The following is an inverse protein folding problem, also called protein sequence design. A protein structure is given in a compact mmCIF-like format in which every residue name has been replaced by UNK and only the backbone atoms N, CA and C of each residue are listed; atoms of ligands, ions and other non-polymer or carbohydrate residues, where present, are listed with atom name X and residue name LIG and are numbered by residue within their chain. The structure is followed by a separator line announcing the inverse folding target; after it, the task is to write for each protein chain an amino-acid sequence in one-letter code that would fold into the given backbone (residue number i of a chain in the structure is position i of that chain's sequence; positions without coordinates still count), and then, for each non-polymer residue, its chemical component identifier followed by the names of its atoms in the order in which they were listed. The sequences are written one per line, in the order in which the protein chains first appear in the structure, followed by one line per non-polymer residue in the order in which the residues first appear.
data_IF_661169979890
#
_entry.id   IF_661169979890
#
_cell.length_a   1.000
_cell.length_b   1.000
_cell.length_c   1.000
_cell.angle_alpha   90.00
_cell.angle_beta   90.00
_cell.angle_gamma   90.00
#
_symmetry.space_group_name_H-M   'P 1'
#
loop_
_entity.id
_entity.type
_entity.pdbx_description
1 polymer ?
#
# COMPACT_ATOMS: atom_id res chain seq x y z
N UNK A 1 8.68 12.71 -22.16
CA UNK A 1 9.05 13.91 -21.96
C UNK A 1 10.62 13.31 -21.68
N UNK A 2 11.73 13.67 -22.73
CA UNK A 2 12.79 14.08 -21.99
C UNK A 2 13.14 14.78 -20.91
N UNK A 3 13.00 13.68 -19.28
CA UNK A 3 13.46 14.57 -18.23
C UNK A 3 14.84 14.66 -18.20
N UNK A 4 15.06 16.36 -17.86
CA UNK A 4 16.60 16.55 -17.31
C UNK A 4 16.69 17.33 -16.27
N UNK A 5 17.86 17.60 -15.45
CA UNK A 5 17.67 18.92 -14.26
C UNK A 5 17.14 19.75 -14.51
N UNK A 6 17.24 20.48 -15.74
CA UNK A 6 17.06 21.63 -15.72
C UNK A 6 15.26 21.86 -15.86
N UNK A 7 14.55 21.37 -16.72
CA UNK A 7 13.05 20.93 -16.84
C UNK A 7 12.33 20.65 -15.35
N UNK A 8 13.25 19.87 -14.62
CA UNK A 8 12.59 19.26 -13.55
C UNK A 8 12.77 20.55 -12.38
N UNK A 9 13.79 21.66 -12.58
CA UNK A 9 14.01 22.66 -12.03
C UNK A 9 12.56 24.10 -12.41
N UNK A 10 12.86 23.88 -13.60
CA UNK A 10 11.49 24.75 -14.38
C UNK A 10 10.42 24.54 -13.77
N UNK A 11 10.07 22.85 -13.69
CA UNK A 11 8.72 22.55 -13.57
C UNK A 11 8.25 22.55 -11.92
N UNK A 12 9.32 22.28 -10.67
CA UNK A 12 8.86 22.62 -9.66
C UNK A 12 8.99 24.12 -9.27
N UNK A 13 9.36 24.75 -9.94
CA UNK A 13 9.49 26.41 -9.86
C UNK A 13 7.52 27.18 -9.99
N UNK A 14 7.50 26.45 -11.59
CA UNK A 14 6.52 26.85 -11.74
C UNK A 14 5.36 26.08 -11.37
N UNK A 15 5.05 25.23 -10.95
CA UNK A 15 4.15 24.67 -9.61
C UNK A 15 3.87 25.25 -8.65
N UNK A 16 4.94 25.85 -8.27
CA UNK A 16 5.15 26.71 -6.60
C UNK A 16 4.40 28.30 -7.13
N UNK A 17 4.62 28.85 -8.52
CA UNK A 17 4.08 29.80 -8.59
C UNK A 17 2.78 30.04 -9.62
N UNK A 18 1.98 28.73 -10.07
CA UNK A 18 0.57 28.65 -10.58
C UNK A 18 0.09 27.62 -9.76
N UNK A 19 0.63 26.80 -8.88
CA UNK A 19 -0.24 25.92 -8.60
C UNK A 19 -0.18 24.89 -9.10
N UNK A 20 -0.08 23.79 -8.55
CA UNK A 20 0.43 22.10 -8.65
C UNK A 20 -0.60 21.78 -10.03
N UNK A 21 -0.60 21.08 -10.71
CA UNK A 21 -1.93 20.60 -11.63
C UNK A 21 -1.04 18.68 -11.81
N UNK A 22 -2.30 17.81 -11.86
CA UNK A 22 -1.72 15.99 -11.60
C UNK A 22 -1.28 16.23 -13.24
N UNK A 23 -0.49 15.48 -13.68
CA UNK A 23 -0.10 15.14 -14.76
C UNK A 23 0.26 13.67 -14.74
N UNK A 24 -1.09 12.64 -15.03
CA UNK A 24 -0.34 11.21 -14.68
C UNK A 24 0.50 11.01 -15.71
N UNK A 25 1.50 9.73 -15.11
CA UNK A 25 2.93 9.42 -15.92
C UNK A 25 2.88 8.23 -15.24
N UNK A 26 2.96 7.15 -16.31
CA UNK A 26 3.39 5.51 -16.26
C UNK A 26 5.04 5.01 -16.54
N UNK A 27 5.67 4.45 -15.85
CA UNK A 27 6.83 4.16 -15.47
C UNK A 27 7.18 2.78 -16.76
N UNK A 28 6.16 1.90 -16.60
CA UNK A 28 5.82 1.26 -17.59
C UNK A 28 4.69 0.91 -17.95
N UNK A 29 4.38 0.58 -19.20
CA UNK A 29 3.11 0.47 -19.70
C UNK A 29 2.45 -0.78 -18.92
N UNK A 30 1.40 -0.35 -18.79
CA UNK A 30 0.07 -1.39 -17.81
C UNK A 30 0.19 -1.08 -16.56
N UNK A 31 0.84 -0.69 -15.44
CA UNK A 31 1.48 -0.76 -14.26
C UNK A 31 0.27 0.45 -13.62
N UNK A 32 -0.37 1.74 -14.85
CA UNK A 32 -1.39 2.67 -14.26
C UNK A 32 -2.87 1.86 -14.40
N UNK A 33 -2.52 1.10 -14.97
CA UNK A 33 -4.23 0.24 -15.34
C UNK A 33 -4.36 -0.75 -13.79
N UNK A 34 -3.07 -1.53 -13.64
CA UNK A 34 -2.66 -1.96 -12.39
C UNK A 34 -2.80 -1.41 -11.25
N UNK A 35 -2.87 -0.04 -10.95
CA UNK A 35 -2.97 0.56 -10.12
C UNK A 35 -4.68 0.83 -9.52
N UNK A 36 -5.21 1.18 -10.71
CA UNK A 36 -6.35 1.67 -10.88
C UNK A 36 -7.12 0.56 -10.53
N UNK A 37 -7.13 -0.63 -10.81
CA UNK A 37 -7.64 -1.92 -10.48
C UNK A 37 -7.22 -2.07 -9.18
N UNK A 38 -5.97 -2.20 -8.53
CA UNK A 38 -6.04 -2.27 -6.97
C UNK A 38 -6.51 -1.04 -6.30
N UNK A 39 -6.71 0.59 -6.94
CA UNK A 39 -7.46 1.10 -5.99
C UNK A 39 -8.71 1.17 -6.21
N UNK A 40 -9.70 0.67 -6.92
CA UNK A 40 -10.62 0.27 -7.02
C UNK A 40 -11.09 -0.86 -5.77
N UNK A 41 -10.38 -1.70 -5.45
CA UNK A 41 -10.81 -2.84 -4.59
C UNK A 41 -9.77 -2.43 -3.60
N UNK A 42 -9.17 -1.46 -2.74
CA UNK A 42 -9.08 -0.89 -1.40
C UNK A 42 -10.17 0.13 -1.80
N UNK A 43 -10.52 0.93 -2.81
CA UNK A 43 -11.76 1.80 -2.33
C UNK A 43 -13.09 1.40 -2.08
N UNK A 44 -12.87 -0.06 -2.34
CA UNK A 44 -14.05 -0.87 -2.09
C UNK A 44 -14.36 -1.11 -0.34
N UNK A 45 -12.82 -1.85 0.04
CA UNK A 45 -12.55 -2.26 1.09
C UNK A 45 -12.80 -1.52 2.25
N UNK A 46 -12.19 -0.08 1.76
CA UNK A 46 -12.49 1.22 2.83
C UNK A 46 -13.89 1.66 2.75
N UNK A 47 -14.95 1.52 1.78
CA UNK A 47 -16.17 1.67 1.88
C UNK A 47 -17.57 1.03 2.78
N UNK A 48 -16.78 -0.62 2.83
CA UNK A 48 -17.49 -1.28 3.83
C UNK A 48 -16.93 -1.36 5.20
N UNK A 49 -15.59 -1.25 5.37
CA UNK A 49 -15.21 -1.22 6.67
C UNK A 49 -15.27 0.12 7.29
N UNK A 50 -15.51 1.04 6.93
CA UNK A 50 -16.06 2.76 6.62
C UNK A 50 -14.59 3.23 7.42
N UNK A 51 -13.45 2.82 6.53
CA UNK A 51 -12.17 3.63 6.65
C UNK A 51 -12.28 5.05 6.42
N UNK A 52 -10.94 5.40 6.53
CA UNK A 52 -11.23 7.17 5.78
C UNK A 52 -11.13 7.02 4.00
N UNK A 53 -11.87 7.92 3.71
CA UNK A 53 -11.28 8.09 2.04
C UNK A 53 -11.37 9.60 1.51
N UNK A 54 -10.34 9.47 0.56
CA UNK A 54 -10.69 11.07 0.47
C UNK A 54 -10.71 11.87 1.29
N UNK A 55 -10.06 11.99 2.39
CA UNK A 55 -10.03 12.26 3.67
C UNK A 55 -9.01 13.74 3.39
N UNK A 56 -9.40 14.89 4.34
CA UNK A 56 -7.97 16.00 4.48
C UNK A 56 -7.11 15.43 5.67
N UNK A 57 -5.66 15.22 5.57
CA UNK A 57 -5.05 14.50 6.27
C UNK A 57 -5.10 15.50 7.30
N UNK A 58 -4.95 15.08 8.27
CA UNK A 58 -4.56 15.29 9.85
C UNK A 58 -2.90 14.35 10.49
N UNK A 59 -2.49 14.92 11.36
CA UNK A 59 -1.17 13.94 11.82
C UNK A 59 -1.71 12.71 11.90
N UNK A 60 -2.92 12.72 12.62
CA UNK A 60 -3.54 11.14 12.84
C UNK A 60 -3.45 9.90 11.85
N UNK A 61 -4.18 10.12 11.23
CA UNK A 61 -4.42 9.81 9.55
C UNK A 61 -2.51 9.69 9.33
N UNK A 62 -2.00 10.39 8.83
CA UNK A 62 -0.84 10.40 8.65
C UNK A 62 0.19 9.41 9.25
N UNK A 63 0.27 9.23 10.73
CA UNK A 63 0.53 8.44 11.44
C UNK A 63 -0.02 7.12 10.94
N UNK A 64 -1.04 6.71 11.44
CA UNK A 64 -1.60 6.03 10.59
C UNK A 64 -1.53 4.92 9.24
N UNK A 65 -1.65 5.67 8.31
CA UNK A 65 -0.78 5.48 7.13
C UNK A 65 0.87 5.16 6.69
N UNK A 66 1.35 5.60 7.75
CA UNK A 66 3.13 4.99 7.82
C UNK A 66 3.18 4.34 8.97
N UNK A 67 2.68 4.08 9.57
CA UNK A 67 2.41 2.74 10.86
C UNK A 67 2.50 1.51 9.40
N UNK A 68 0.82 1.46 9.08
CA UNK A 68 0.45 0.37 8.79
C UNK A 68 1.58 0.24 7.15
N UNK A 69 2.02 0.90 6.57
CA UNK A 69 2.62 0.71 5.30
C UNK A 69 4.27 0.36 6.07
N UNK A 70 4.71 0.61 7.23
CA UNK A 70 5.85 0.10 8.23
C UNK A 70 6.19 -1.43 8.47
N UNK A 71 4.37 -1.66 8.76
CA UNK A 71 4.38 -3.27 9.42
C UNK A 71 4.29 -3.97 7.88
N UNK A 72 3.86 -3.85 7.15
CA UNK A 72 3.47 -4.77 5.89
C UNK A 72 5.22 -4.62 4.94
N UNK A 73 5.73 -3.09 5.33
CA UNK A 73 6.87 -2.99 4.37
C UNK A 73 8.45 -3.56 5.12
N UNK A 74 8.42 -2.89 6.12
CA UNK A 74 9.70 -3.25 6.72
C UNK A 74 9.39 -4.46 7.92
N UNK A 75 8.22 -4.52 8.88
CA UNK A 75 8.53 -6.00 9.32
C UNK A 75 8.02 -6.82 8.74
N UNK A 76 7.60 -6.94 7.68
CA UNK A 76 6.93 -8.47 7.04
C UNK A 76 8.18 -8.15 5.59
N UNK A 77 8.31 -7.41 4.92
CA UNK A 77 8.19 -7.36 3.28
C UNK A 77 9.84 -7.44 3.01
N UNK A 78 10.81 -6.64 4.02
CA UNK A 78 12.39 -6.76 3.93
C UNK A 78 12.80 -8.11 4.56
N UNK A 79 12.18 -8.57 5.54
CA UNK A 79 12.66 -10.18 6.16
C UNK A 79 12.17 -11.04 5.08
N UNK A 80 11.45 -11.30 4.84
CA UNK A 80 10.92 -11.98 3.77
C UNK A 80 11.80 -11.79 2.16
N UNK A 81 11.74 -11.07 1.72
CA UNK A 81 12.60 -10.63 0.77
C UNK A 81 14.37 -11.51 0.84
N UNK A 82 14.91 -10.79 2.08
CA UNK A 82 16.17 -11.00 2.73
C UNK A 82 16.68 -12.96 3.12
N UNK A 83 15.30 -13.33 3.47
CA UNK A 83 15.33 -14.69 3.93
C UNK A 83 14.85 -15.88 2.52
N UNK A 84 14.57 -14.50 1.23
CA UNK A 84 14.51 -15.44 0.21
C UNK A 84 12.76 -16.74 0.25
N UNK A 85 12.36 -16.00 1.50
CA UNK A 85 11.12 -16.49 1.70
C UNK A 85 9.73 -16.18 0.83
N UNK A 86 9.91 -17.14 -0.31
CA UNK A 86 9.16 -16.72 -1.56
C UNK A 86 7.09 -16.73 -1.16
N UNK A 87 6.94 -17.48 -0.21
CA UNK A 87 5.16 -17.17 0.27
C UNK A 87 5.38 -16.17 1.16
N UNK A 88 6.15 -15.43 1.81
CA UNK A 88 6.05 -14.36 2.57
C UNK A 88 6.19 -13.09 2.14
N UNK A 89 7.22 -13.01 0.60
CA UNK A 89 7.44 -12.22 -0.21
C UNK A 89 6.53 -11.85 -0.99
N UNK A 90 5.94 -13.16 -1.03
CA UNK A 90 4.26 -13.11 -2.34
C UNK A 90 3.02 -12.20 -1.23
N UNK A 91 3.24 -12.61 0.14
CA UNK A 91 2.30 -12.08 0.89
C UNK A 91 2.47 -10.52 1.45
N UNK A 92 3.30 -10.57 1.77
CA UNK A 92 4.38 -9.01 1.87
C UNK A 92 4.15 -7.66 0.66
N UNK A 93 4.23 -8.43 -0.45
CA UNK A 93 4.37 -7.39 -2.04
C UNK A 93 2.58 -7.09 -1.56
N UNK A 94 1.98 -8.10 -1.56
CA UNK A 94 0.46 -7.86 -1.91
C UNK A 94 0.05 -7.05 -0.95
N UNK A 95 0.36 -7.27 0.66
CA UNK A 95 -0.57 -6.58 1.83
C UNK A 95 0.21 -4.66 1.37
N UNK A 96 1.50 -5.07 1.24
CA UNK A 96 2.19 -3.91 1.00
C UNK A 96 1.41 -3.07 -0.38
N UNK A 97 0.82 -3.32 -1.31
CA UNK A 97 0.19 -2.86 -2.43
C UNK A 97 -1.40 -2.31 -1.94
N UNK A 98 -1.64 -2.98 -1.06
CA UNK A 98 -3.02 -2.84 -0.36
C UNK A 98 -2.79 -1.31 0.58
N UNK A 99 -1.92 -2.27 1.89
CA UNK A 99 -1.48 -0.45 2.24
C UNK A 99 -0.99 0.61 1.82
N UNK A 100 -0.46 0.72 0.52
CA UNK A 100 0.47 1.58 -0.26
C UNK A 100 -0.76 2.12 -0.77
N UNK A 101 -1.72 1.72 -1.82
CA UNK A 101 -2.57 2.20 -2.32
C UNK A 101 -3.73 2.68 -1.69
N UNK A 102 -3.80 2.08 -0.67
CA UNK A 102 -4.84 2.54 0.52
C UNK A 102 -4.68 3.70 1.37
N UNK A 103 -3.50 4.22 1.07
CA UNK A 103 -2.78 5.69 1.85
C UNK A 103 -3.10 6.64 0.71
N UNK A 104 -3.37 5.77 -0.60
CA UNK A 104 -3.75 7.14 -2.27
C UNK A 104 -5.38 7.64 -1.78
N UNK A 105 -5.89 5.96 -1.16
CA UNK A 105 -7.45 6.27 -1.53
C UNK A 105 -7.88 6.95 0.19
N UNK A 106 -7.40 6.97 1.12
CA UNK A 106 -7.33 7.73 2.12
C UNK A 106 -7.24 8.83 1.61
N UNK A 107 -6.53 9.44 1.30
CA UNK A 107 -6.05 11.16 1.45
C UNK A 107 -6.69 11.69 0.10
N UNK A 108 -7.28 13.05 0.57
CA UNK A 108 -7.79 13.60 -0.63
C UNK A 108 -6.74 13.98 -1.87
N UNK A 109 -6.84 13.67 -3.14
CA UNK A 109 -6.19 14.08 -4.46
C UNK A 109 -4.88 12.85 -4.09
N UNK A 110 -5.20 11.71 -3.50
CA UNK A 110 -4.03 11.16 -3.10
C UNK A 110 -3.11 10.08 -3.99
N UNK A 111 -4.27 10.09 -5.38
CA UNK A 111 -4.18 8.88 -6.35
C UNK A 111 -3.39 10.62 -7.52
N UNK A 112 -4.23 11.22 -7.58
CA UNK A 112 -3.47 12.21 -9.20
C UNK A 112 -2.41 12.28 -8.27
N UNK A 113 -2.11 13.05 -7.11
CA UNK A 113 -0.61 13.21 -6.54
C UNK A 113 0.03 12.28 -6.76
N UNK A 114 -0.26 11.26 -6.41
CA UNK A 114 0.66 9.87 -6.26
C UNK A 114 1.33 9.39 -7.70
N UNK A 115 0.48 9.26 -8.84
CA UNK A 115 0.53 8.85 -10.31
C UNK A 115 1.15 9.84 -10.89
N UNK A 116 1.47 11.38 -10.55
CA UNK A 116 2.09 12.19 -10.72
C UNK A 116 3.28 12.40 -11.14
N UNK A 117 4.01 13.04 -12.26
CA UNK A 117 5.35 12.68 -12.72
C UNK A 117 5.72 13.48 -11.52
N UNK A 118 6.94 13.69 -10.91
CA UNK A 118 7.72 14.78 -9.72
C UNK A 118 9.01 15.51 -10.56
N UNK A 119 9.94 14.25 -9.88
CA UNK A 119 11.46 14.56 -11.04
C UNK A 119 12.19 13.39 -11.61
N UNK A 120 12.86 13.62 -12.06
CA UNK A 120 13.62 12.22 -12.99
C UNK A 120 14.07 11.65 -11.82
N UNK A 121 15.18 12.54 -11.07
CA UNK A 121 15.82 11.69 -9.84
C UNK A 121 14.92 11.12 -9.16
N UNK A 122 13.35 11.31 -8.80
CA UNK A 122 12.48 10.93 -7.80
C UNK A 122 11.47 9.78 -8.63
N UNK A 123 11.35 10.19 -9.33
CA UNK A 123 10.38 8.95 -10.12
C UNK A 123 10.85 8.43 -10.94
N UNK A 124 11.79 8.46 -12.13
CA UNK A 124 12.08 7.61 -13.01
C UNK A 124 13.79 6.97 -12.72
N UNK A 125 14.61 7.28 -12.29
CA UNK A 125 15.97 6.96 -11.86
C UNK A 125 15.58 5.89 -10.26
N UNK A 126 14.73 6.14 -9.43
CA UNK A 126 14.38 5.68 -8.54
C UNK A 126 13.73 4.40 -8.66
N UNK A 127 12.48 4.21 -10.02
CA UNK A 127 11.94 3.01 -10.53
C UNK A 127 12.97 2.10 -11.08
N UNK A 128 13.65 2.63 -11.91
CA UNK A 128 15.00 2.02 -12.94
C UNK A 128 15.92 1.44 -11.85
N UNK A 129 15.91 1.77 -10.60
CA UNK A 129 16.84 1.33 -9.63
C UNK A 129 15.96 0.31 -8.70
N UNK A 130 14.97 -0.82 -9.48
CA UNK A 130 14.61 -1.68 -8.67
C UNK A 130 14.96 -3.38 -8.61
N UNK A 131 15.85 -3.57 -9.66
CA UNK A 131 16.43 -4.62 -9.33
C UNK A 131 17.45 -4.91 -10.59
N UNK A 132 18.61 -5.63 -10.00
CA UNK A 132 20.00 -5.79 -10.80
C UNK A 132 21.30 -4.85 -10.41
N UNK A 133 20.91 -4.59 -9.20
CA UNK A 133 22.13 -3.52 -9.06
C UNK A 133 23.61 -4.25 -8.69
N UNK A 134 24.30 -3.36 -9.84
CA UNK A 134 25.82 -3.32 -9.26
C UNK A 134 25.91 -3.85 -7.99
N UNK A 135 26.23 -4.99 -7.55
CA UNK A 135 26.93 -5.22 -6.07
C UNK A 135 25.64 -5.53 -5.05
N UNK A 136 24.42 -5.73 -5.62
CA UNK A 136 23.23 -6.45 -4.50
C UNK A 136 23.44 -7.55 -4.97
N UNK A 137 23.03 -8.53 -4.17
CA UNK A 137 22.25 -10.08 -4.44
C UNK A 137 21.31 -9.62 -4.62
N UNK A 138 20.65 -11.22 -5.01
CA UNK A 138 19.16 -10.93 -5.56
C UNK A 138 18.22 -10.57 -4.05
N UNK A 139 18.71 -11.02 -3.22
CA UNK A 139 17.76 -10.82 -2.01
C UNK A 139 17.47 -9.23 -1.67
N UNK A 140 18.88 -8.66 -1.63
CA UNK A 140 18.75 -7.17 -1.63
C UNK A 140 18.10 -6.67 -2.75
N UNK A 141 18.25 -6.19 -4.08
CA UNK A 141 17.10 -6.30 -5.29
C UNK A 141 15.59 -6.47 -4.83
N UNK A 142 15.23 -7.76 -4.14
CA UNK A 142 13.92 -7.98 -4.10
C UNK A 142 13.20 -7.11 -2.61
N UNK A 143 14.07 -6.74 -1.95
CA UNK A 143 14.24 -5.95 -0.77
C UNK A 143 13.83 -4.19 -1.03
N UNK A 144 14.08 -3.94 -2.47
CA UNK A 144 14.31 -2.18 -2.89
C UNK A 144 12.87 -1.77 -2.21
N UNK A 145 11.63 -2.11 -3.34
CA UNK A 145 10.39 -1.99 -3.13
C UNK A 145 9.90 -1.47 -1.87
N UNK A 146 10.27 -2.11 -0.47
CA UNK A 146 9.87 -2.10 0.56
C UNK A 146 10.81 -1.11 1.46
N UNK A 147 12.33 -0.94 0.64
CA UNK A 147 13.03 -0.64 1.46
C UNK A 147 12.58 1.83 0.78
N UNK A 148 11.91 1.14 -0.18
CA UNK A 148 11.64 2.78 -0.80
C UNK A 148 10.04 3.16 -0.20
N UNK A 149 9.18 1.96 0.21
CA UNK A 149 7.92 2.43 1.46
C UNK A 149 8.38 2.82 2.51
N UNK A 150 9.49 2.18 3.46
CA UNK A 150 9.84 2.44 4.39
C UNK A 150 10.46 4.12 4.45
N UNK A 151 10.82 4.44 3.63
CA UNK A 151 11.42 6.16 3.04
C UNK A 151 9.89 6.61 3.28
N UNK A 152 8.86 6.25 2.39
CA UNK A 152 7.47 6.86 2.27
C UNK A 152 6.67 7.11 3.71
N UNK A 153 6.68 5.98 4.78
CA UNK A 153 6.28 5.93 5.85
C UNK A 153 7.51 7.03 6.65
N UNK A 154 8.58 6.75 6.53
CA UNK A 154 9.39 8.04 7.49
C UNK A 154 9.00 9.37 6.66
N UNK A 155 8.76 9.43 5.56
CA UNK A 155 8.20 11.04 5.45
C UNK A 155 6.74 11.68 5.84
N UNK A 156 5.79 10.04 5.63
CA UNK A 156 4.23 10.78 6.02
C UNK A 156 4.68 10.95 7.84
N UNK A 157 5.73 10.64 8.81
CA UNK A 157 5.40 11.01 10.10
C UNK A 157 6.19 12.09 10.36
N UNK A 158 7.16 12.36 8.89
CA UNK A 158 7.73 14.14 9.26
C UNK A 158 6.14 14.89 8.68
N UNK A 159 5.60 14.59 7.90
CA UNK A 159 4.76 15.43 7.31
C UNK A 159 3.52 15.79 8.92
N UNK A 160 3.71 14.42 9.18
CA UNK A 160 2.29 14.66 10.35
C UNK A 160 2.84 16.05 11.62
N UNK A 161 4.43 15.21 12.22
CA UNK A 161 5.23 16.32 13.17
C UNK A 161 5.15 17.70 12.31
N UNK A 162 5.31 18.33 11.64
CA UNK A 162 5.30 19.47 10.53
C UNK A 162 3.44 20.20 10.67
N UNK A 163 2.76 18.95 10.59
CA UNK A 163 1.64 20.00 10.91
C UNK A 163 1.32 20.10 12.44
N UNK A 164 1.55 19.23 13.17
CA UNK A 164 1.70 19.52 15.11
C UNK A 164 2.30 20.60 15.08
N UNK A 165 3.79 20.78 14.26
CA UNK A 165 4.37 22.26 15.22
C UNK A 165 4.22 23.25 14.72
N UNK A 166 3.59 23.61 13.79
CA UNK A 166 2.81 24.74 12.97
C UNK A 166 1.95 24.98 11.73
N UNK A 167 1.29 25.72 12.14
CA UNK A 167 -0.06 25.99 11.03
C UNK A 167 1.04 25.98 9.49
N UNK A 168 0.38 25.06 8.27
CA UNK A 168 0.93 25.11 6.64
C UNK A 168 0.19 25.50 5.74
N UNK A 169 0.43 26.64 5.00
CA UNK A 169 -0.62 26.44 3.61
C UNK A 169 -1.47 25.42 3.49
N UNK A 170 -2.03 25.37 2.44
CA UNK A 170 -2.30 24.56 1.76
C UNK A 170 -1.68 24.12 0.38
N UNK A 171 -1.32 25.12 0.21
CA UNK A 171 -0.32 25.07 -1.09
C UNK A 171 1.26 24.22 -0.63
N UNK A 172 1.60 24.04 0.46
CA UNK A 172 2.79 23.70 1.06
C UNK A 172 2.31 22.04 1.47
N UNK A 173 1.21 22.10 1.90
CA UNK A 173 0.33 20.63 2.22
C UNK A 173 0.36 19.84 0.86
N UNK A 174 -0.05 20.43 0.09
CA UNK A 174 -0.26 19.91 -1.47
C UNK A 174 1.45 19.28 -1.89
N UNK A 175 2.75 20.13 -1.97
CA UNK A 175 3.53 20.15 -2.01
C UNK A 175 4.29 18.83 -1.40
N UNK A 176 4.20 18.97 0.08
CA UNK A 176 4.44 17.72 0.96
C UNK A 176 3.76 16.04 0.78
N UNK A 177 2.68 16.36 0.65
CA UNK A 177 2.04 15.26 -0.38
C UNK A 177 2.35 14.77 -1.68
N UNK A 178 2.55 15.51 -2.26
CA UNK A 178 3.02 15.11 -3.97
C UNK A 178 3.88 14.86 -3.70
N UNK A 179 5.04 14.71 -2.78
CA UNK A 179 6.59 14.07 -2.44
C UNK A 179 6.35 12.73 -2.39
N UNK A 180 5.75 12.98 -1.08
CA UNK A 180 5.18 11.59 -0.54
C UNK A 180 4.32 10.42 -1.21
N UNK A 181 3.62 11.00 -1.64
CA UNK A 181 2.25 10.13 -2.41
C UNK A 181 3.52 9.41 -3.99
N UNK A 182 4.18 10.55 -4.55
CA UNK A 182 4.54 9.98 -5.32
C UNK A 182 5.73 8.88 -5.50
N UNK A 183 6.45 8.67 -4.12
CA UNK A 183 7.18 7.91 -3.48
C UNK A 183 6.48 6.43 -3.43
N UNK A 184 5.55 6.65 -2.22
CA UNK A 184 4.84 5.92 -2.33
C UNK A 184 3.97 4.76 -3.89
N UNK A 185 3.57 6.01 -4.55
CA UNK A 185 3.85 5.26 -5.95
C UNK A 185 4.70 4.30 -6.58
N UNK A 186 6.12 5.52 -6.54
CA UNK A 186 7.09 4.55 -7.27
C UNK A 186 7.34 3.44 -6.45
N UNK A 187 7.36 3.45 -4.88
CA UNK A 187 7.80 1.77 -4.05
C UNK A 187 6.11 0.67 -5.01
N UNK A 188 5.32 0.71 -4.71
CA UNK A 188 3.92 0.16 -5.72
C UNK A 188 4.71 0.17 -7.00
N UNK A 189 5.08 0.60 -7.73
CA UNK A 189 5.46 0.37 -9.39
C UNK A 189 6.75 -0.78 -8.91
N UNK A 190 7.30 -0.18 -8.16
CA UNK A 190 8.75 -1.08 -8.11
C UNK A 190 7.94 -2.54 -7.63
N UNK A 191 7.24 -2.90 -6.75
CA UNK A 191 6.33 -4.07 -6.69
C UNK A 191 5.88 -4.87 -8.06
N UNK A 192 5.27 -4.03 -8.88
CA UNK A 192 4.65 -4.24 -9.66
C UNK A 192 5.76 -5.17 -10.52
N UNK A 193 7.11 -4.20 -10.99
CA UNK A 193 8.37 -4.71 -11.50
C UNK A 193 8.63 -6.24 -11.06
N UNK A 194 8.75 -6.45 -9.90
CA UNK A 194 9.05 -7.49 -9.37
C UNK A 194 8.42 -8.76 -9.32
N UNK A 195 7.29 -8.42 -9.35
CA UNK A 195 6.07 -9.18 -9.97
C UNK A 195 6.46 -9.90 -11.56
N UNK A 196 6.23 -8.49 -12.24
CA UNK A 196 6.72 -9.27 -13.52
C UNK A 196 7.60 -10.47 -13.53
N UNK A 197 9.07 -9.91 -12.83
CA UNK A 197 10.23 -11.00 -12.93
C UNK A 197 9.56 -12.43 -12.39
N UNK A 198 8.91 -12.41 -11.34
CA UNK A 198 8.27 -13.67 -10.49
C UNK A 198 7.80 -13.99 -11.68
N UNK A 199 7.00 -13.47 -12.67
CA UNK A 199 6.03 -14.44 -13.67
C UNK A 199 4.55 -13.75 -13.14
N UNK A 200 4.32 -13.44 -12.34
CA UNK A 200 3.24 -13.23 -11.37
C UNK A 200 2.11 -12.21 -11.82
N UNK A 201 0.60 -12.39 -12.01
CA UNK A 201 -0.37 -11.06 -12.34
C UNK A 201 -0.51 -10.50 -11.23
N UNK A 202 -0.08 -9.53 -10.63
CA UNK A 202 0.34 -8.61 -9.60
C UNK A 202 -1.17 -7.84 -9.29
N UNK A 203 -1.93 -7.62 -10.20
CA UNK A 203 -3.53 -7.64 -9.54
C UNK A 203 -4.35 -9.25 -9.24
N UNK A 204 -4.45 -9.69 -9.91
CA UNK A 204 -4.34 -11.15 -9.32
C UNK A 204 -3.71 -11.74 -8.10
N UNK A 205 -3.01 -11.45 -7.27
CA UNK A 205 -2.35 -11.67 -6.12
C UNK A 205 -2.86 -10.59 -5.33
N UNK A 206 -2.99 -9.38 -5.64
CA UNK A 206 -3.60 -8.50 -4.56
C UNK A 206 -5.56 -8.83 -4.77
N UNK A 207 -5.67 -9.20 -5.38
CA UNK A 207 -7.15 -9.90 -5.67
C UNK A 207 -7.66 -11.35 -4.76
N UNK A 208 -6.49 -11.49 -4.46
CA UNK A 208 -6.90 -12.50 -3.23
C UNK A 208 -6.10 -12.36 -2.03
N UNK A 209 -5.78 -11.33 -1.66
CA UNK A 209 -5.76 -10.57 -0.26
C UNK A 209 -6.80 -10.09 -0.45
N UNK A 210 -7.38 -9.02 -1.27
CA UNK A 210 -8.72 -8.42 -1.32
C UNK A 210 -9.54 -9.31 -1.22
N UNK A 211 -10.54 -10.44 -1.75
CA UNK A 211 -10.68 -11.43 -1.35
C UNK A 211 -10.95 -11.95 -0.03
N UNK A 212 -9.67 -12.31 0.75
CA UNK A 212 -9.48 -13.00 1.89
C UNK A 212 -10.16 -11.20 3.23
N UNK A 213 -9.76 -10.46 2.56
CA UNK A 213 -10.19 -9.11 3.51
C UNK A 213 -11.61 -8.81 3.79
N UNK A 214 -12.28 -9.42 2.38
CA UNK A 214 -13.71 -8.84 2.85
C UNK A 214 -14.78 -9.96 3.31
N UNK A 215 -13.95 -11.00 3.31
CA UNK A 215 -14.63 -12.23 4.55
C UNK A 215 -14.55 -11.81 6.11
N UNK A 216 -13.82 -10.92 6.09
CA UNK A 216 -13.28 -10.41 7.68
C UNK A 216 -15.13 -10.08 8.45
N UNK A 217 -16.18 -9.74 7.87
CA UNK A 217 -17.35 -9.72 7.59
C UNK A 217 -17.81 -10.62 9.11
N UNK A 218 -18.49 -9.97 10.17
CA UNK A 218 -19.54 -10.90 10.97
C UNK A 218 -20.62 -11.02 11.08
N UNK A 219 -21.14 -12.52 10.90
CA UNK A 219 -22.61 -12.80 10.88
C UNK A 219 -23.28 -11.50 11.39
N UNK A 220 -24.35 -11.55 10.75
CA UNK A 220 -25.49 -10.74 10.76
C UNK A 220 -26.63 -11.26 11.92
N UNK A 221 -26.96 -11.92 12.26
CA UNK A 221 -27.99 -13.19 12.93
C UNK A 221 -27.15 -13.49 14.24
N UNK A 222 -28.04 -12.71 15.12
CA UNK A 222 -27.77 -12.52 16.24
C UNK A 222 -26.84 -14.02 17.12
N UNK A 223 -27.84 -14.94 17.30
CA UNK A 223 -27.20 -16.34 17.29
C UNK A 223 -25.95 -16.90 16.99
N UNK A 224 -26.01 -16.75 15.75
CA UNK A 224 -24.95 -17.26 14.76
C UNK A 224 -23.58 -16.01 14.94
N UNK A 225 -23.60 -15.17 15.19
CA UNK A 225 -22.53 -14.18 15.92
C UNK A 225 -22.66 -14.50 17.35
N UNK A 226 -23.41 -14.65 18.23
CA UNK A 226 -22.69 -15.21 19.55
C UNK A 226 -22.25 -16.27 19.56
N UNK A 227 -22.09 -17.53 18.60
CA UNK A 227 -21.30 -18.51 18.62
C UNK A 227 -20.33 -18.13 18.11
N UNK A 228 -19.98 -17.71 17.05
CA UNK A 228 -18.90 -16.85 16.60
C UNK A 228 -18.18 -16.31 17.62
N UNK A 229 -18.30 -15.43 18.48
CA UNK A 229 -18.11 -14.52 19.93
C UNK A 229 -17.17 -15.42 20.64
N UNK A 230 -18.35 -16.79 21.11
CA UNK A 230 -17.71 -17.74 21.96
C UNK A 230 -16.77 -18.37 21.38
N UNK A 231 -16.66 -18.56 20.12
CA UNK A 231 -15.04 -19.53 19.72
C UNK A 231 -14.28 -18.38 19.45
N UNK A 232 -14.09 -17.01 19.46
CA UNK A 232 -13.16 -16.55 18.91
C UNK A 232 -11.90 -16.45 19.71
N UNK A 233 -10.92 -16.02 19.45
CA UNK A 233 -9.63 -15.63 20.01
C UNK A 233 -9.76 -14.16 20.87
N UNK A 234 -10.87 -13.39 20.60
CA UNK A 234 -10.34 -12.16 21.12
C UNK A 234 -10.98 -11.79 22.79
N UNK A 235 -10.79 -10.94 23.08
CA UNK A 235 -10.95 -10.43 24.36
C UNK A 235 -12.48 -9.59 24.41
N UNK A 236 -13.41 -10.67 24.93
CA UNK A 236 -14.76 -10.15 24.61
C UNK A 236 -15.33 -9.00 25.32
N UNK A 237 -14.46 -8.89 26.35
CA UNK A 237 -14.75 -7.29 26.88
C UNK A 237 -14.33 -6.06 26.27
N UNK A 238 -14.02 -6.48 25.06
CA UNK A 238 -12.69 -5.81 24.08
C UNK A 238 -13.52 -6.01 22.77
N UNK A 239 -14.45 -6.67 22.61
CA UNK A 239 -14.80 -7.02 21.20
C UNK A 239 -16.68 -6.06 20.94
N UNK A 240 -16.00 -4.95 19.96
CA UNK A 240 -17.27 -3.91 19.66
C UNK A 240 -17.99 -4.73 18.10
N UNK A 241 -19.14 -4.50 17.70
CA UNK A 241 -19.63 -4.47 16.60
C UNK A 241 -20.21 -3.16 16.04
N UNK A 242 -20.04 -3.04 15.10
CA UNK A 242 -21.18 -1.86 14.09
C UNK A 242 -21.28 -2.75 12.87
N UNK A 243 -22.77 -2.15 12.75
CA UNK A 243 -23.42 -2.19 10.96
C UNK A 243 -22.36 -2.14 9.40
N UNK A 244 -21.55 -3.36 9.07
CA UNK A 244 -21.10 -2.85 7.52
C UNK A 244 -22.09 -2.69 6.26
N UNK A 245 -22.16 -0.93 6.20
CA UNK A 245 -22.87 -0.46 5.18
C UNK A 245 -23.05 -1.30 3.79
N UNK A 246 -24.24 -1.05 3.67
CA UNK A 246 -24.45 -1.92 2.07
C UNK A 246 -24.37 -3.27 2.48
N UNK A 247 -24.41 -4.12 3.23
CA UNK A 247 -24.88 -5.31 3.37
C UNK A 247 -25.74 -5.53 5.12
N UNK A 248 -25.89 -6.62 5.31
CA UNK A 248 -26.88 -7.51 6.53
C UNK A 248 -25.37 -7.49 7.57
N UNK A 249 -24.15 -7.91 7.21
CA UNK A 249 -23.36 -8.48 8.30
C UNK A 249 -22.80 -6.90 9.09
N UNK A 250 -22.10 -7.88 9.92
CA UNK A 250 -21.36 -6.76 11.10
C UNK A 250 -19.72 -6.51 10.62
N UNK A 251 -19.28 -5.76 11.19
CA UNK A 251 -18.01 -5.45 11.43
C UNK A 251 -17.55 -5.73 12.70
N UNK A 252 -16.99 -5.98 13.05
CA UNK A 252 -16.17 -6.62 14.58
C UNK A 252 -14.99 -5.98 14.80
N UNK A 253 -14.59 -5.37 15.64
CA UNK A 253 -13.60 -4.15 16.10
C UNK A 253 -13.08 -4.66 17.36
N UNK A 254 -11.63 -4.18 17.73
CA UNK A 254 -11.45 -3.87 18.84
C UNK A 254 -11.84 -2.70 19.87
N UNK A 255 -12.30 -2.68 21.01
CA UNK A 255 -12.77 -1.23 21.18
C UNK A 255 -11.67 0.06 21.79
N UNK A 256 -10.34 -0.78 21.69
CA UNK A 256 -9.85 -0.36 22.75
C UNK A 256 -8.37 0.70 21.85
N UNK A 257 -8.70 0.19 20.10
CA UNK A 257 -7.57 0.87 19.19
C UNK A 257 -8.61 0.61 18.23
N UNK A 258 -10.04 0.33 17.70
CA UNK A 258 -10.44 0.33 16.47
C UNK A 258 -9.83 -0.64 15.37
N UNK A 259 -9.29 -1.31 15.82
CA UNK A 259 -8.85 -2.50 14.60
C UNK A 259 -9.89 -2.99 14.09
N UNK A 260 -9.93 -3.71 13.17
CA UNK A 260 -11.13 -4.57 12.54
C UNK A 260 -10.36 -6.32 12.92
N UNK A 261 -11.65 -7.10 13.39
CA UNK A 261 -11.19 -8.03 13.40
C UNK A 261 -11.85 -8.99 12.71
N UNK A 262 -11.10 -10.27 12.31
CA UNK A 262 -11.69 -11.26 12.04
C UNK A 262 -12.15 -11.71 12.29
N UNK A 263 -13.58 -12.16 11.56
CA UNK A 263 -14.65 -13.52 11.57
C UNK A 263 -14.05 -14.75 12.00
N UNK A 264 -14.92 -15.55 13.17
CA UNK A 264 -14.06 -16.82 12.67
C UNK A 264 -14.85 -17.37 11.84
N UNK A 265 -15.26 -17.13 10.76
CA UNK A 265 -16.00 -17.25 9.55
C UNK A 265 -14.69 -16.88 8.08
N UNK A 266 -13.98 -16.06 8.56
CA UNK A 266 -12.81 -15.63 7.90
C UNK A 266 -12.06 -17.09 7.06
N UNK A 267 -12.15 -16.13 5.80
CA UNK A 267 -11.18 -16.87 4.70
C UNK A 267 -9.67 -16.79 4.39
N UNK A 268 -8.93 -17.71 4.91
CA UNK A 268 -7.30 -17.15 5.24
C UNK A 268 -7.33 -16.85 2.92
N UNK A 269 -5.93 -16.80 3.06
CA UNK A 269 -5.35 -16.18 1.39
C UNK A 269 -4.86 -17.73 1.26
N UNK A 270 -5.15 -17.89 0.00
CA UNK A 270 -4.43 -18.86 -0.39
C UNK A 270 -3.44 -18.58 -1.73
N UNK A 271 -2.40 -18.47 -0.93
CA UNK A 271 -1.00 -18.03 -2.11
C UNK A 271 -0.46 -19.44 -2.86
N UNK A 272 -1.20 -20.28 -2.88
CA UNK A 272 -0.54 -21.80 -3.25
C UNK A 272 -0.36 -21.81 -4.89
N UNK A 273 -1.33 -20.92 -6.05
CA UNK A 273 -0.82 -20.75 -7.11
C UNK A 273 0.36 -19.39 -7.34
N UNK A 274 0.52 -18.66 -6.84
CA UNK A 274 0.94 -18.01 -6.83
C UNK A 274 2.43 -18.22 -6.57
N UNK A 275 3.00 -18.95 -5.65
CA UNK A 275 4.15 -19.95 -4.87
C UNK A 275 4.75 -20.72 -6.11
N UNK A 276 3.77 -20.96 -6.40
CA UNK A 276 3.91 -22.34 -7.89
C UNK A 276 4.24 -21.82 -9.08
N UNK A 277 3.62 -20.71 -9.09
CA UNK A 277 4.04 -19.90 -10.34
C UNK A 277 5.44 -19.16 -10.48
N UNK A 278 5.82 -19.03 -9.49
CA UNK A 278 7.15 -17.68 -8.92
C UNK A 278 8.01 -18.67 -8.95
N UNK A 279 8.16 -20.19 -8.36
CA UNK A 279 8.86 -21.11 -8.41
C UNK A 279 9.50 -21.56 -9.99
N UNK A 280 8.65 -21.30 -10.94
CA UNK A 280 9.30 -21.27 -12.44
C UNK A 280 9.89 -20.34 -12.96
N UNK A 281 10.07 -19.24 -12.26
CA UNK A 281 10.78 -17.75 -12.49
C UNK A 281 12.33 -17.96 -12.62
N UNK A 282 13.04 -17.61 -13.62
CA UNK A 282 14.57 -17.57 -13.36
C UNK A 282 15.04 -16.55 -12.57
N UNK A 283 14.38 -15.78 -11.38
CA UNK A 283 14.52 -15.10 -10.36
C UNK A 283 14.75 -15.86 -8.98
N UNK A 284 13.66 -16.95 -9.11
CA UNK A 284 13.89 -17.87 -8.30
C UNK A 284 14.96 -19.00 -8.25
N UNK A 285 15.10 -18.88 -9.04
CA UNK A 285 16.48 -19.85 -9.05
C UNK A 285 17.67 -19.37 -9.14
N UNK A 286 17.73 -18.11 -8.78
CA UNK A 286 18.46 -17.63 -8.23
C UNK A 286 19.03 -17.18 -6.67
N UNK A 287 17.49 -17.78 -6.13
CA UNK A 287 17.26 -17.53 -4.42
C UNK A 287 17.52 -19.07 -4.55
N UNK A 288 17.15 -20.20 -4.69
CA UNK A 288 17.64 -21.40 -4.51
C UNK A 288 19.14 -21.60 -4.26
N UNK A 289 20.23 -21.07 -4.86
CA UNK A 289 21.77 -21.05 -4.79
C UNK A 289 22.21 -20.74 -3.76
#
# INVERSE_FOLDING_TARGET
MKFTKLTDHLKLAADKLVGFKPEPYELNPGFGKATESIYLMVDQFHTLFQHPRRAIPDPALLRLRAKLIHEEAVTEGIPAAKNGDMTALLDAMADFLYVGVGTMVAIKGGISTGMSYYTQEQSVDRFIHTIMVPGNTVFDDMAIPFEEAKEAALMLNALADKLEAKPISDSELVQELRRVMNKIYVACMMTYRLADFLGIDIVELVAEIHRSNMTKLWPADAEERRVAVENCKYDKGDLGFRHAEGTDMMIGFRVSDGKILKSPTYSDVDLTRFVEKAKTSSLYEMVKK
#
